data_IF_115946503481
#
_entry.id   IF_115946503481
#
_cell.length_a   1.000
_cell.length_b   1.000
_cell.length_c   1.000
_cell.angle_alpha   90.00
_cell.angle_beta   90.00
_cell.angle_gamma   90.00
#
_symmetry.space_group_name_H-M   'P 1'
#
loop_
_entity.id
_entity.type
_entity.pdbx_description
1 polymer ?
#
# COMPACT_ATOMS: atom_id res chain seq x y z
N UNK A 1 -16.14 -8.97 -35.66
CA UNK A 1 -16.88 -9.03 -34.95
C UNK A 1 -15.68 -9.84 -33.79
N UNK A 2 -14.41 -8.87 -33.17
CA UNK A 2 -13.59 -9.56 -32.56
C UNK A 2 -11.88 -8.41 -32.03
N UNK A 3 -12.40 -7.06 -32.47
CA UNK A 3 -11.28 -5.80 -32.10
C UNK A 3 -11.57 -5.88 -30.36
N UNK A 4 -12.72 -5.83 -29.64
CA UNK A 4 -13.08 -5.47 -28.23
C UNK A 4 -12.43 -6.02 -27.48
N UNK A 5 -11.85 -7.61 -27.15
CA UNK A 5 -11.45 -8.16 -26.33
C UNK A 5 -9.90 -7.91 -26.41
N UNK A 6 -9.12 -7.64 -27.11
CA UNK A 6 -7.65 -7.65 -27.29
C UNK A 6 -7.46 -6.88 -26.27
N UNK A 7 -7.94 -5.41 -26.32
CA UNK A 7 -7.88 -4.45 -26.22
C UNK A 7 -8.29 -3.84 -24.36
N UNK A 8 -8.80 -4.87 -24.00
CA UNK A 8 -9.45 -4.31 -22.46
C UNK A 8 -8.47 -6.05 -21.78
N UNK A 9 -7.20 -7.18 -22.06
CA UNK A 9 -6.44 -7.49 -21.78
C UNK A 9 -4.94 -6.83 -21.52
N UNK A 10 -4.97 -5.71 -22.97
CA UNK A 10 -3.43 -5.19 -22.88
C UNK A 10 -3.63 -4.26 -22.09
N UNK A 11 -4.79 -3.57 -21.36
CA UNK A 11 -5.04 -2.45 -20.59
C UNK A 11 -4.74 -2.93 -19.23
N UNK A 12 -5.37 -4.45 -18.87
CA UNK A 12 -5.33 -5.16 -17.75
C UNK A 12 -3.46 -5.30 -17.40
N UNK A 13 -2.50 -5.67 -18.18
CA UNK A 13 -1.66 -6.59 -18.16
C UNK A 13 -0.61 -5.03 -17.69
N UNK A 14 -1.07 -3.95 -18.30
CA UNK A 14 0.05 -2.57 -17.90
C UNK A 14 -0.92 -2.40 -16.71
N UNK A 15 -2.19 -2.19 -16.03
CA UNK A 15 -2.36 -1.83 -15.07
C UNK A 15 -1.80 -3.10 -13.65
N UNK A 16 -1.45 -4.41 -14.48
CA UNK A 16 -1.19 -5.31 -13.71
C UNK A 16 0.18 -5.40 -12.94
N UNK A 17 1.46 -4.43 -13.52
CA UNK A 17 2.77 -4.43 -13.32
C UNK A 17 2.96 -3.18 -12.86
N UNK A 18 2.14 -2.28 -12.87
CA UNK A 18 2.19 -0.80 -12.27
C UNK A 18 1.99 -0.99 -10.58
N UNK A 19 0.82 -1.60 -10.57
CA UNK A 19 0.28 -2.18 -9.33
C UNK A 19 1.24 -3.11 -8.67
N UNK A 20 1.84 -4.37 -9.18
CA UNK A 20 2.68 -5.08 -9.03
C UNK A 20 3.94 -4.12 -7.99
N UNK A 21 4.36 -3.27 -8.80
CA UNK A 21 5.80 -2.48 -8.51
C UNK A 21 4.99 -1.65 -7.34
N UNK A 22 4.05 -0.84 -7.37
CA UNK A 22 4.09 0.14 -5.77
C UNK A 22 3.67 -0.90 -4.62
N UNK A 23 2.93 -2.44 -5.03
CA UNK A 23 3.05 -2.84 -3.68
C UNK A 23 4.34 -3.62 -3.44
N UNK A 24 5.43 -3.95 -4.42
CA UNK A 24 6.29 -3.68 -3.71
C UNK A 24 7.29 -2.90 -3.30
N UNK A 25 7.36 -1.66 -3.81
CA UNK A 25 7.92 -0.88 -3.33
C UNK A 25 7.16 -0.13 -1.58
N UNK A 26 6.15 -0.14 -1.35
CA UNK A 26 5.87 -0.08 -0.31
C UNK A 26 5.51 -1.10 0.59
N UNK A 27 6.06 -2.47 0.33
CA UNK A 27 6.34 -3.29 0.71
C UNK A 27 7.78 -3.59 1.58
N UNK A 28 8.76 -3.43 0.56
CA UNK A 28 10.20 -3.21 1.15
C UNK A 28 10.48 -2.53 1.85
N UNK A 29 9.70 -1.01 1.49
CA UNK A 29 9.96 0.16 2.70
C UNK A 29 9.20 -0.08 3.74
N UNK A 30 7.90 -0.61 4.10
CA UNK A 30 7.40 -1.49 5.38
C UNK A 30 8.09 -2.31 5.88
N UNK A 31 8.96 -3.59 5.19
CA UNK A 31 9.98 -4.17 5.73
C UNK A 31 10.65 -3.38 6.60
N UNK A 32 11.75 -2.65 5.55
CA UNK A 32 12.98 -1.79 6.23
C UNK A 32 12.39 -1.08 7.45
N UNK A 33 11.34 -0.34 7.63
CA UNK A 33 11.04 0.34 8.79
C UNK A 33 10.93 -0.45 9.96
N UNK A 34 10.01 -1.29 9.85
CA UNK A 34 9.74 -2.28 10.67
C UNK A 34 9.81 -3.97 10.79
N UNK A 35 11.34 -3.63 11.00
CA UNK A 35 11.71 -5.00 10.44
C UNK A 35 11.92 -6.68 11.60
N UNK A 36 10.98 -6.07 12.82
CA UNK A 36 11.08 -6.87 13.93
C UNK A 36 9.55 -7.70 13.49
N UNK A 37 8.75 -7.60 12.44
CA UNK A 37 7.69 -8.82 12.19
C UNK A 37 7.92 -9.65 11.04
N UNK A 38 8.74 -9.61 10.48
CA UNK A 38 9.07 -10.28 9.26
C UNK A 38 10.09 -11.17 9.56
N UNK A 39 10.40 -11.20 10.96
CA UNK A 39 12.18 -12.29 11.44
C UNK A 39 11.91 -13.51 11.36
N UNK A 40 11.17 -14.58 10.59
CA UNK A 40 11.11 -15.85 10.15
C UNK A 40 10.52 -16.72 9.30
N UNK A 41 11.23 -15.41 8.17
CA UNK A 41 10.91 -16.49 6.58
C UNK A 41 12.40 -16.50 5.94
N UNK A 42 13.48 -15.97 5.96
CA UNK A 42 14.78 -16.01 5.63
C UNK A 42 15.73 -17.03 6.09
N UNK A 43 15.47 -17.59 7.11
CA UNK A 43 16.48 -18.10 8.01
C UNK A 43 16.37 -19.94 7.99
N UNK A 44 15.92 -20.55 7.22
CA UNK A 44 15.60 -21.61 7.12
C UNK A 44 15.80 -21.90 5.67
N UNK A 45 16.60 -22.64 5.12
CA UNK A 45 17.19 -23.03 3.95
C UNK A 45 17.35 -24.29 4.44
N UNK A 46 16.06 -25.25 4.65
CA UNK A 46 15.88 -26.38 4.80
C UNK A 46 14.62 -27.02 4.34
N UNK A 47 14.19 -27.68 3.59
CA UNK A 47 13.02 -28.36 3.39
C UNK A 47 12.35 -28.93 4.09
N UNK A 48 11.13 -27.99 4.34
CA UNK A 48 9.84 -28.68 5.04
C UNK A 48 9.15 -27.26 4.16
N UNK A 49 8.02 -28.24 4.20
CA UNK A 49 6.68 -27.49 3.48
C UNK A 49 6.06 -26.56 4.26
N UNK A 50 5.13 -25.59 3.71
CA UNK A 50 4.64 -24.33 4.29
C UNK A 50 3.87 -24.75 5.31
N UNK A 51 4.62 -24.54 6.81
CA UNK A 51 3.18 -25.01 7.67
C UNK A 51 2.38 -23.45 7.89
N UNK A 52 1.22 -23.57 7.26
CA UNK A 52 0.10 -23.08 7.47
C UNK A 52 0.28 -22.34 9.22
N UNK A 53 0.63 -20.72 9.19
CA UNK A 53 0.97 -19.87 9.80
C UNK A 53 0.05 -20.45 10.92
N UNK A 54 0.76 -20.64 12.21
CA UNK A 54 0.65 -21.21 13.57
C UNK A 54 -0.90 -19.56 14.33
N UNK A 55 -1.58 -20.50 14.58
CA UNK A 55 -2.59 -19.08 15.32
C UNK A 55 -2.31 -18.38 15.71
N UNK A 56 -2.27 -17.04 15.55
CA UNK A 56 -1.68 -15.86 16.43
C UNK A 56 -0.40 -15.26 15.73
N UNK A 57 0.54 -15.71 14.84
CA UNK A 57 1.14 -15.23 14.56
C UNK A 57 0.95 -13.83 13.94
N UNK A 58 2.11 -12.57 13.61
CA UNK A 58 1.73 -11.34 13.42
C UNK A 58 1.55 -11.45 11.41
N UNK A 59 0.32 -10.88 10.80
CA UNK A 59 0.24 -11.09 9.62
C UNK A 59 0.23 -9.68 8.96
N UNK A 60 0.56 -9.15 7.99
CA UNK A 60 0.50 -7.75 7.48
C UNK A 60 0.12 -8.59 5.73
N UNK A 61 -0.99 -7.99 5.23
CA UNK A 61 -0.73 -7.95 3.95
C UNK A 61 -0.86 -6.28 2.98
N UNK A 62 -0.35 -5.97 2.36
CA UNK A 62 -0.46 -4.51 1.40
C UNK A 62 -1.02 -5.05 -0.12
N UNK A 63 -1.71 -4.49 0.26
CA UNK A 63 -2.99 -4.22 -1.13
C UNK A 63 -2.61 -2.80 -1.98
N UNK A 64 -2.75 -2.79 -3.04
CA UNK A 64 -2.17 -1.10 -3.74
C UNK A 64 -2.92 -1.00 -5.07
N UNK A 65 -3.78 -0.15 -5.46
CA UNK A 65 -4.51 0.14 -6.72
C UNK A 65 -3.63 1.33 -7.42
N UNK A 66 -3.98 1.51 -8.11
CA UNK A 66 -3.39 2.09 -9.31
C UNK A 66 -4.49 2.60 -10.01
N UNK A 67 -5.18 4.09 -9.83
CA UNK A 67 -5.99 4.50 -10.82
C UNK A 67 -5.62 5.39 -11.90
N UNK A 68 -5.82 5.21 -12.89
CA UNK A 68 -5.42 6.11 -14.45
C UNK A 68 -6.61 7.27 -13.99
N UNK A 69 -5.75 8.73 -14.09
CA UNK A 69 -6.31 10.10 -14.12
C UNK A 69 -5.98 10.36 -15.45
N UNK A 70 -8.13 10.17 -16.49
CA UNK A 70 -7.27 11.32 -17.74
C UNK A 70 -7.50 12.74 -17.23
N UNK A 71 -6.31 13.42 -17.52
CA UNK A 71 -6.04 14.19 -17.20
C UNK A 71 -6.13 15.06 -15.34
N UNK A 72 -5.94 13.96 -15.02
CA UNK A 72 -6.03 14.25 -13.19
C UNK A 72 -4.65 13.77 -13.19
N UNK A 73 -4.12 13.69 -11.48
CA UNK A 73 -2.59 13.01 -11.18
C UNK A 73 -3.86 11.78 -10.75
N UNK A 74 -2.58 10.36 -11.19
CA UNK A 74 -2.80 9.25 -11.03
C UNK A 74 -3.03 8.91 -9.69
N UNK A 75 -4.46 8.61 -9.13
CA UNK A 75 -4.64 8.10 -7.52
C UNK A 75 -3.35 6.67 -7.36
N UNK A 76 -2.99 6.45 -6.30
CA UNK A 76 -2.56 5.36 -5.64
C UNK A 76 -3.00 5.19 -4.66
N UNK A 77 -4.24 4.25 -4.36
CA UNK A 77 -4.65 3.72 -3.14
C UNK A 77 -3.94 2.33 -2.41
N UNK A 78 -3.70 2.43 -1.17
CA UNK A 78 -3.05 1.55 -0.09
C UNK A 78 -3.60 1.31 0.75
N UNK A 79 -3.92 0.35 0.72
CA UNK A 79 -4.41 -0.59 2.48
C UNK A 79 -3.15 -1.51 2.89
N UNK A 80 -3.09 -1.23 4.11
CA UNK A 80 -2.35 -2.21 4.72
C UNK A 80 -3.21 -2.81 5.78
N UNK A 81 -3.59 -4.09 5.58
CA UNK A 81 -4.12 -4.91 6.49
C UNK A 81 -3.41 -5.63 7.42
N UNK A 82 -3.24 -5.76 8.80
CA UNK A 82 -2.57 -6.21 9.65
C UNK A 82 -3.40 -7.06 10.76
N UNK A 83 -3.03 -8.06 10.67
CA UNK A 83 -3.63 -9.09 12.33
C UNK A 83 -3.82 -8.30 13.83
N UNK A 84 -4.22 -8.33 14.81
CA UNK A 84 -4.56 -7.48 16.11
C UNK A 84 -3.16 -7.88 17.12
N UNK A 85 -2.06 -8.82 16.51
CA UNK A 85 -0.91 -9.35 17.23
C UNK A 85 -0.06 -8.49 16.49
N UNK A 86 -0.12 -7.95 14.81
CA UNK A 86 1.03 -7.01 15.05
C UNK A 86 1.22 -5.38 15.36
N UNK A 87 2.09 -5.15 15.49
CA UNK A 87 2.77 -3.54 16.00
C UNK A 87 1.95 -2.61 15.14
N UNK A 88 1.93 -2.58 13.83
CA UNK A 88 0.78 -1.56 13.38
C UNK A 88 -0.82 -1.93 13.82
N UNK A 89 -1.10 -2.98 14.27
CA UNK A 89 -2.78 -2.83 15.14
C UNK A 89 -2.70 -1.48 16.55
N UNK A 90 -1.14 -0.88 16.52
CA UNK A 90 -0.94 0.42 17.53
C UNK A 90 -1.06 1.31 16.89
N UNK A 91 -2.06 2.78 17.15
CA UNK A 91 -2.36 3.41 16.04
C UNK A 91 -1.14 4.43 15.96
N UNK A 92 0.15 4.61 17.12
CA UNK A 92 1.35 5.44 16.66
C UNK A 92 2.27 4.31 15.35
N UNK A 93 2.72 3.01 15.75
CA UNK A 93 3.17 2.89 14.81
C UNK A 93 2.15 2.40 13.45
N UNK A 94 0.97 2.55 13.35
CA UNK A 94 0.21 2.68 11.89
C UNK A 94 0.66 3.64 11.77
N UNK A 95 0.42 4.77 12.28
CA UNK A 95 0.98 6.83 11.74
C UNK A 95 2.07 6.69 11.28
N UNK A 96 3.00 5.91 11.70
CA UNK A 96 4.42 5.67 11.33
C UNK A 96 4.52 4.81 10.03
N UNK A 97 4.21 3.87 9.59
CA UNK A 97 3.85 3.34 8.77
C UNK A 97 3.07 3.35 7.54
N UNK A 98 1.96 4.69 7.90
CA UNK A 98 1.31 5.15 7.22
C UNK A 98 1.95 6.32 6.04
N UNK A 99 2.90 6.87 7.43
CA UNK A 99 3.81 8.27 6.79
C UNK A 99 4.89 7.61 5.69
N UNK A 100 5.84 6.20 6.05
CA UNK A 100 6.52 5.15 5.21
C UNK A 100 6.30 5.45 4.12
N UNK A 101 4.54 4.96 3.80
CA UNK A 101 3.75 4.17 2.69
C UNK A 101 3.28 5.51 1.96
N UNK A 102 2.93 6.53 2.09
CA UNK A 102 2.78 7.70 1.51
C UNK A 102 3.99 8.85 0.79
N UNK A 103 5.07 8.62 1.99
CA UNK A 103 6.56 9.18 1.43
C UNK A 103 6.51 8.77 0.48
N UNK A 104 7.21 6.85 0.45
CA UNK A 104 7.67 6.10 -0.81
C UNK A 104 6.80 6.32 -2.05
N UNK A 105 5.67 6.29 -1.96
CA UNK A 105 4.55 6.59 -3.24
C UNK A 105 4.95 7.61 -4.04
N UNK A 106 4.89 8.71 -3.01
CA UNK A 106 5.42 10.05 -3.25
C UNK A 106 6.32 10.51 -4.34
N UNK A 107 7.74 9.55 -3.74
CA UNK A 107 8.48 9.79 -4.35
C UNK A 107 8.99 8.73 -5.31
N UNK A 108 7.97 7.97 -5.87
CA UNK A 108 8.18 7.22 -6.90
C UNK A 108 8.59 7.31 -7.94
N UNK A 109 9.26 6.95 -9.04
CA UNK A 109 9.86 7.37 -10.27
C UNK A 109 8.82 7.02 -12.06
N UNK A 110 7.83 6.07 -11.30
CA UNK A 110 7.44 5.46 -12.66
C UNK A 110 6.13 6.74 -12.94
N UNK A 111 5.52 7.45 -12.11
CA UNK A 111 3.87 8.25 -12.08
C UNK A 111 4.48 9.44 -11.39
N UNK A 112 4.88 10.62 -11.96
CA UNK A 112 4.67 11.66 -10.81
C UNK A 112 3.99 12.92 -11.69
N UNK A 113 3.04 13.65 -10.73
CA UNK A 113 2.85 13.20 -9.80
C UNK A 113 1.62 12.55 -9.75
N UNK A 114 1.44 11.81 -8.26
CA UNK A 114 0.51 11.04 -7.95
C UNK A 114 -0.27 11.74 -6.60
N UNK A 115 -1.52 11.63 -7.12
CA UNK A 115 -2.40 11.66 -5.55
C UNK A 115 -2.43 9.78 -4.69
N UNK A 116 -2.43 9.99 -3.30
CA UNK A 116 -2.43 9.34 -2.27
C UNK A 116 -3.28 8.85 -1.88
N UNK A 117 -3.76 7.86 -1.12
CA UNK A 117 -4.04 7.04 -0.39
C UNK A 117 -4.15 6.29 0.29
N UNK A 118 -3.70 6.05 1.68
CA UNK A 118 -3.74 4.91 2.40
C UNK A 118 -4.20 4.42 3.53
N UNK A 119 -4.33 3.73 3.87
CA UNK A 119 -4.91 3.34 5.50
C UNK A 119 -4.11 2.40 6.01
N UNK A 120 -3.97 2.04 7.52
CA UNK A 120 -3.80 0.61 8.03
C UNK A 120 -5.33 0.20 8.94
N UNK A 121 -5.41 -0.97 8.29
CA UNK A 121 -7.04 -1.52 8.52
C UNK A 121 -6.64 -3.10 9.25
N UNK A 122 -7.48 -2.92 10.56
CA UNK A 122 -7.18 -3.96 11.21
C UNK A 122 -8.26 -5.63 10.64
N UNK A 123 -7.52 -6.60 10.55
CA UNK A 123 -8.16 -7.50 9.63
C UNK A 123 -9.28 -8.39 10.93
N UNK A 124 -10.60 -8.80 10.45
CA UNK A 124 -11.30 -9.81 11.01
C UNK A 124 -10.57 -11.06 11.63
N UNK A 125 -10.62 -11.92 12.46
CA UNK A 125 -10.21 -13.25 12.56
C UNK A 125 -10.49 -14.44 11.85
N UNK A 126 -12.17 -14.10 11.07
CA UNK A 126 -12.76 -14.97 10.00
C UNK A 126 -11.50 -14.87 8.58
N UNK A 127 -10.80 -16.05 9.05
CA UNK A 127 -10.14 -16.19 7.68
C UNK A 127 -10.23 -15.93 6.17
N UNK A 128 -11.68 -16.00 6.22
CA UNK A 128 -12.13 -15.81 5.11
C UNK A 128 -12.84 -14.32 4.53
N UNK A 129 -12.05 -13.60 5.34
CA UNK A 129 -12.82 -11.95 4.86
C UNK A 129 -11.57 -11.30 4.33
N UNK A 130 -10.52 -11.71 4.35
CA UNK A 130 -9.63 -10.94 3.93
C UNK A 130 -9.29 -10.68 2.21
N UNK A 131 -10.64 -11.43 1.76
CA UNK A 131 -10.62 -11.40 -0.28
C UNK A 131 -12.16 -10.87 -0.34
N UNK A 132 -13.06 -10.44 0.47
CA UNK A 132 -14.17 -9.73 0.24
C UNK A 132 -13.83 -8.54 0.15
N UNK A 133 -14.41 -7.77 -1.00
CA UNK A 133 -14.84 -6.23 -1.36
C UNK A 133 -16.04 -5.98 -0.45
N UNK A 134 -15.48 -5.42 0.31
CA UNK A 134 -16.46 -4.86 1.31
C UNK A 134 -16.32 -5.08 3.38
N UNK A 135 -15.69 -6.14 3.63
CA UNK A 135 -15.78 -6.35 4.54
C UNK A 135 -15.56 -4.82 6.07
N UNK A 136 -16.13 -4.87 7.06
CA UNK A 136 -16.24 -3.84 8.15
C UNK A 136 -14.49 -3.87 8.00
N UNK A 137 -13.65 -3.61 7.73
CA UNK A 137 -12.61 -3.01 8.05
C UNK A 137 -12.17 -2.10 9.43
N UNK A 138 -11.97 -2.72 10.74
CA UNK A 138 -11.54 -1.72 11.82
C UNK A 138 -10.43 -0.80 11.14
N UNK A 139 -10.36 0.95 10.48
CA UNK A 139 -9.79 1.39 10.09
C UNK A 139 -9.06 1.99 11.63
N UNK A 140 -7.39 1.63 11.54
CA UNK A 140 -6.67 1.72 12.64
C UNK A 140 -6.14 3.60 12.36
N UNK A 141 -5.61 3.71 11.33
CA UNK A 141 -5.52 5.08 10.79
C UNK A 141 -5.84 5.21 9.42
N UNK A 142 -5.93 6.32 8.87
CA UNK A 142 -6.11 7.13 7.69
C UNK A 142 -5.03 8.28 7.41
N UNK A 143 -5.53 8.61 6.10
CA UNK A 143 -4.45 10.15 5.65
C UNK A 143 -4.46 10.80 6.59
N UNK A 144 -5.82 11.41 7.56
CA UNK A 144 -6.45 12.04 8.74
C UNK A 144 -5.04 12.20 9.80
N UNK A 145 -4.34 11.22 10.01
CA UNK A 145 -3.69 10.97 11.33
C UNK A 145 -2.33 11.54 10.60
N UNK A 146 -1.85 11.67 9.17
CA UNK A 146 -0.92 12.30 9.18
C UNK A 146 -1.00 13.90 8.94
N UNK A 147 -2.34 14.47 8.93
CA UNK A 147 -3.22 16.00 9.20
C UNK A 147 -3.27 16.38 7.94
N UNK A 148 -3.52 15.45 7.13
CA UNK A 148 -4.24 15.81 5.77
C UNK A 148 -5.98 15.92 6.00
N UNK A 149 -6.17 16.63 4.90
CA UNK A 149 -7.70 17.03 5.33
C UNK A 149 -8.87 16.58 4.42
N UNK A 150 -8.39 14.98 3.96
CA UNK A 150 -9.01 14.66 2.96
C UNK A 150 -8.17 13.45 3.31
N UNK A 151 -9.32 12.03 2.56
CA UNK A 151 -9.01 10.77 2.63
C UNK A 151 -7.72 10.80 1.25
N UNK A 152 -7.88 11.53 0.93
CA UNK A 152 -6.71 11.54 -0.55
C UNK A 152 -6.17 12.62 -0.64
N UNK A 153 -4.72 12.43 -0.22
CA UNK A 153 -3.31 13.58 -0.45
C UNK A 153 -3.68 13.99 -1.44
N UNK A 154 -3.73 15.27 -1.96
CA UNK A 154 -3.11 15.99 -3.26
C UNK A 154 -1.85 16.03 -3.46
N UNK A 155 -1.33 16.07 -4.77
CA UNK A 155 0.33 16.61 -5.06
C UNK A 155 0.84 17.87 -4.59
N UNK A 156 -0.19 18.92 -4.31
CA UNK A 156 0.10 19.96 -3.73
C UNK A 156 0.43 20.15 -2.38
N UNK A 157 -0.45 19.06 -1.31
CA UNK A 157 -0.56 19.07 -0.42
C UNK A 157 0.50 17.66 -0.05
N UNK A 158 1.17 16.72 -0.66
CA UNK A 158 2.12 15.95 -0.82
C UNK A 158 3.54 16.55 -1.04
N UNK A 159 3.40 17.41 -1.80
CA UNK A 159 4.74 18.50 -1.88
C UNK A 159 4.82 19.47 -0.34
N UNK A 160 4.01 20.38 0.21
CA UNK A 160 3.86 20.64 1.31
C UNK A 160 4.30 19.66 2.24
N UNK A 161 4.04 18.81 2.48
CA UNK A 161 4.95 17.91 3.85
C UNK A 161 6.10 17.28 3.29
N UNK A 162 6.57 16.87 2.10
CA UNK A 162 7.37 15.96 1.57
C UNK A 162 8.65 16.78 0.88
N UNK A 163 8.21 17.86 0.32
CA UNK A 163 8.67 18.67 -0.56
C UNK A 163 8.56 17.97 -2.47
N UNK A 164 9.60 18.25 -3.20
CA UNK A 164 9.55 17.83 -4.67
C UNK A 164 9.68 16.58 -4.81
N UNK A 165 8.93 16.05 -5.65
CA UNK A 165 9.19 14.45 -5.64
C UNK A 165 10.58 13.40 -6.31
N UNK A 166 10.94 12.73 -5.83
CA UNK A 166 12.27 12.05 -6.64
C UNK A 166 12.34 11.72 -7.85
N UNK A 167 11.59 10.96 -8.13
CA UNK A 167 11.18 11.22 -9.52
C UNK A 167 10.98 12.55 -10.56
N UNK A 168 10.96 13.89 -9.97
CA UNK A 168 10.84 14.81 -10.87
C UNK A 168 11.13 16.13 -9.73
N UNK A 169 12.38 16.22 -9.49
CA UNK A 169 12.57 17.27 -8.40
C UNK A 169 12.47 18.37 -9.25
N UNK A 170 11.86 18.92 -10.54
CA UNK A 170 11.79 20.14 -11.17
C UNK A 170 10.28 20.39 -10.45
N UNK A 171 9.57 19.20 -10.37
CA UNK A 171 8.10 19.33 -10.17
C UNK A 171 7.30 20.17 -9.19
N UNK A 172 6.57 21.14 -9.60
CA UNK A 172 5.88 22.03 -8.56
C UNK A 172 4.63 22.51 -8.82
N UNK A 173 3.62 22.44 -7.70
CA UNK A 173 2.14 22.56 -7.39
C UNK A 173 1.79 24.36 -8.49
#
# INVERSE_FOLDING_TARGET
>A
IGAGIAWRALASTRGTGRTQRFTDLVSSALEAAFPETFIDHAATSGSRAPVEGAPGAPRRVVNVEVGEGFGRPSLVSIDVVVSASDELAHVEAATRALDVATRVTWNNDDIVPVSVRARVLLAHDDASDLEAPGAQSNTVVDMSALGFADEIARPDELYDRYGAPEGDPAWRP
#
